data_IF_344889241944
#
_entry.id   IF_344889241944
#
_cell.length_a   1.000
_cell.length_b   1.000
_cell.length_c   1.000
_cell.angle_alpha   90.00
_cell.angle_beta   90.00
_cell.angle_gamma   90.00
#
_symmetry.space_group_name_H-M   'P 1'
#
loop_
_entity.id
_entity.type
_entity.pdbx_description
1 polymer ?
#
# COMPACT_ATOMS: atom_id res chain seq x y z
N UNK A 1 26.68 8.17 -7.86
CA UNK A 1 26.13 7.88 -6.21
C UNK A 1 25.19 6.88 -6.82
N UNK A 2 25.34 5.50 -6.61
CA UNK A 2 24.04 4.74 -6.58
C UNK A 2 22.65 5.16 -5.79
N UNK A 3 21.35 5.33 -6.65
CA UNK A 3 20.82 5.71 -6.07
C UNK A 3 20.09 4.74 -4.74
N UNK A 4 20.27 5.26 -3.72
CA UNK A 4 19.63 4.37 -2.41
C UNK A 4 18.26 3.56 -3.27
N UNK A 5 18.44 1.98 -2.89
CA UNK A 5 17.19 1.65 -3.50
C UNK A 5 15.72 1.00 -2.27
N UNK A 6 16.19 1.54 -1.19
CA UNK A 6 15.16 1.37 0.14
C UNK A 6 15.60 2.71 1.07
N UNK A 7 14.91 3.67 0.72
CA UNK A 7 14.69 5.27 1.26
C UNK A 7 14.05 5.07 2.42
N UNK A 8 14.51 6.24 3.09
CA UNK A 8 13.36 6.73 4.28
C UNK A 8 13.45 6.05 5.42
N UNK A 9 14.37 4.97 5.57
CA UNK A 9 14.33 3.91 6.80
C UNK A 9 15.51 4.23 7.62
N UNK A 10 16.18 3.76 8.54
CA UNK A 10 17.60 3.92 8.95
C UNK A 10 18.30 2.61 8.45
N UNK A 11 18.99 1.89 7.57
CA UNK A 11 19.46 0.69 7.25
C UNK A 11 20.52 0.18 8.58
N UNK A 12 19.94 -0.96 9.05
CA UNK A 12 20.34 -1.89 9.98
C UNK A 12 19.65 -1.79 11.79
N UNK A 13 18.46 -1.28 11.43
CA UNK A 13 17.86 -1.10 13.12
C UNK A 13 16.68 -1.48 12.52
N UNK A 14 15.85 -1.93 13.36
CA UNK A 14 14.29 -2.82 13.76
C UNK A 14 13.32 -1.68 13.95
N UNK A 15 12.84 -1.50 12.90
CA UNK A 15 11.04 -0.90 12.75
C UNK A 15 9.74 -1.21 12.55
N UNK A 16 8.96 -1.16 12.90
CA UNK A 16 7.68 -1.60 12.30
C UNK A 16 6.99 -0.84 11.11
N UNK A 17 6.84 -1.36 10.19
CA UNK A 17 6.19 -0.82 8.95
C UNK A 17 5.16 0.18 9.05
N UNK A 18 4.27 -0.25 10.11
CA UNK A 18 3.11 0.54 10.78
C UNK A 18 3.36 1.84 11.39
N UNK A 19 4.62 2.23 11.65
CA UNK A 19 5.17 3.10 12.94
C UNK A 19 5.79 3.98 11.64
N UNK A 20 6.26 4.11 10.41
CA UNK A 20 6.62 4.61 9.63
C UNK A 20 5.71 6.16 8.97
N UNK A 21 4.44 5.86 9.06
CA UNK A 21 2.93 6.59 8.59
C UNK A 21 2.04 7.03 9.67
N UNK A 22 1.33 7.90 9.89
CA UNK A 22 0.71 8.64 10.82
C UNK A 22 -0.83 8.83 10.32
N UNK A 23 -1.96 8.23 11.02
CA UNK A 23 -2.69 8.44 10.69
C UNK A 23 -3.51 9.88 10.93
N UNK A 24 -4.00 10.38 9.94
CA UNK A 24 -4.83 12.17 10.25
C UNK A 24 -6.13 12.01 9.80
N UNK A 25 -6.94 12.29 10.16
CA UNK A 25 -8.25 12.82 9.80
C UNK A 25 -8.46 13.58 8.45
N UNK A 26 -9.47 12.84 7.93
CA UNK A 26 -9.95 13.13 6.31
C UNK A 26 -8.86 13.27 5.58
N UNK A 27 -7.83 12.04 5.86
CA UNK A 27 -6.37 12.46 4.90
C UNK A 27 -5.69 10.92 4.49
N UNK A 28 -5.26 10.64 3.15
CA UNK A 28 -4.74 9.30 3.26
C UNK A 28 -2.76 9.83 3.31
N UNK A 29 -2.02 8.99 4.27
CA UNK A 29 -1.01 9.74 4.04
C UNK A 29 -0.01 8.06 3.84
N UNK A 30 1.20 8.62 2.93
CA UNK A 30 2.27 7.83 2.69
C UNK A 30 3.68 8.08 2.69
N UNK A 31 4.41 6.93 2.67
CA UNK A 31 5.66 6.69 2.76
C UNK A 31 6.07 5.93 1.89
N UNK A 32 6.95 6.39 0.88
CA UNK A 32 7.65 5.43 -0.28
C UNK A 32 9.07 5.00 0.23
N UNK A 33 9.05 3.43 0.54
CA UNK A 33 10.33 2.98 0.82
C UNK A 33 11.22 2.83 -0.38
N UNK A 34 10.63 2.54 -1.42
CA UNK A 34 11.18 1.78 -2.35
C UNK A 34 10.54 2.93 -4.03
N UNK A 35 11.52 3.00 -5.24
CA UNK A 35 10.94 3.11 -6.60
C UNK A 35 11.79 3.35 -7.50
N UNK A 36 11.48 2.34 -8.15
CA UNK A 36 12.26 1.50 -9.43
C UNK A 36 11.20 1.66 -11.03
N UNK A 37 12.26 1.22 -11.48
CA UNK A 37 11.26 1.09 -13.12
C UNK A 37 10.51 -0.43 -12.69
N UNK A 38 10.88 -1.62 -11.67
CA UNK A 38 10.55 -3.04 -11.86
C UNK A 38 9.50 -3.00 -10.18
N UNK A 39 9.93 -2.23 -9.31
CA UNK A 39 9.48 -2.32 -7.84
C UNK A 39 8.77 -1.02 -7.55
N UNK A 40 7.89 -0.71 -6.84
CA UNK A 40 7.34 0.37 -6.18
C UNK A 40 6.90 -0.24 -4.40
N UNK A 41 7.30 -0.24 -3.64
CA UNK A 41 6.89 -0.34 -2.04
C UNK A 41 6.51 1.17 -1.04
N UNK A 42 5.46 1.10 -0.82
CA UNK A 42 4.90 2.05 0.02
C UNK A 42 4.02 1.78 0.88
N UNK A 43 4.27 2.38 2.38
CA UNK A 43 3.29 2.32 3.79
C UNK A 43 2.37 3.21 3.40
N UNK A 44 0.94 3.11 3.87
CA UNK A 44 -0.26 3.65 3.44
C UNK A 44 -0.57 3.95 5.05
N UNK A 45 -1.44 4.92 5.63
CA UNK A 45 -2.12 5.42 6.64
C UNK A 45 -3.06 5.89 6.03
N UNK A 46 -4.47 5.61 6.15
CA UNK A 46 -5.79 5.65 5.57
C UNK A 46 -7.04 5.84 6.87
N UNK A 47 -7.22 7.26 6.88
CA UNK A 47 -8.31 7.37 7.59
C UNK A 47 -10.17 6.70 7.42
N UNK A 48 -10.79 6.56 8.13
CA UNK A 48 -12.12 5.62 7.77
C UNK A 48 -12.26 6.70 6.52
N UNK A 49 -13.75 6.01 5.79
CA UNK A 49 -14.05 6.51 4.60
C UNK A 49 -13.20 6.91 3.40
N UNK A 50 -11.45 7.50 3.77
CA UNK A 50 -10.69 7.86 2.77
C UNK A 50 -10.21 6.89 1.84
N UNK A 51 -9.53 7.06 0.74
CA UNK A 51 -8.98 5.79 0.14
C UNK A 51 -8.26 6.36 -1.44
N UNK A 52 -8.16 5.55 -2.13
CA UNK A 52 -7.66 5.78 -3.47
C UNK A 52 -8.59 5.13 -4.38
N UNK A 53 -9.66 6.40 -5.14
CA UNK A 53 -10.38 6.05 -6.48
C UNK A 53 -10.06 4.43 -7.57
N UNK A 54 -10.56 3.92 -7.78
CA UNK A 54 -10.86 3.03 -9.19
C UNK A 54 -9.80 3.57 -10.04
N UNK A 55 -8.89 2.32 -10.22
CA UNK A 55 -7.49 2.62 -11.08
C UNK A 55 -7.04 1.03 -11.57
N UNK A 56 -6.06 0.93 -12.76
CA UNK A 56 -5.40 0.06 -12.84
C UNK A 56 -3.58 0.14 -13.01
N UNK A 57 -3.29 -0.85 -12.52
CA UNK A 57 -1.63 -0.92 -12.30
C UNK A 57 -1.05 -1.42 -13.30
N UNK A 58 0.02 -1.06 -14.15
CA UNK A 58 0.67 -1.94 -15.28
C UNK A 58 1.51 -3.27 -14.57
N UNK A 59 1.55 -3.49 -13.40
CA UNK A 59 1.83 -4.94 -12.83
C UNK A 59 1.38 -5.16 -11.39
N UNK A 60 1.29 -6.44 -11.12
CA UNK A 60 0.82 -7.10 -10.05
C UNK A 60 1.00 -6.39 -8.46
N UNK A 61 0.17 -6.24 -7.77
CA UNK A 61 -0.14 -5.43 -6.82
C UNK A 61 -0.15 -6.34 -5.31
N UNK A 62 0.74 -6.06 -4.27
CA UNK A 62 0.24 -7.01 -2.90
C UNK A 62 -0.15 -5.95 -2.21
N UNK A 63 -1.26 -5.87 -1.43
CA UNK A 63 -1.12 -5.21 0.05
C UNK A 63 -1.40 -6.46 1.09
N UNK A 64 -1.06 -5.43 2.29
CA UNK A 64 -1.13 -6.38 2.91
C UNK A 64 -1.43 -5.31 4.18
N UNK A 65 -2.32 -5.72 5.16
CA UNK A 65 -3.03 -4.34 6.32
C UNK A 65 -2.17 -4.74 7.37
N UNK A 66 -1.62 -4.01 7.65
CA UNK A 66 -0.71 -3.65 9.23
C UNK A 66 -1.35 -3.28 10.14
N UNK A 67 -2.31 -2.63 10.42
CA UNK A 67 -3.54 -2.22 11.19
C UNK A 67 -4.90 -2.01 10.74
N UNK A 68 -5.72 -1.99 11.94
CA UNK A 68 -7.35 -1.64 11.47
C UNK A 68 -7.64 -2.04 9.90
N UNK A 69 -8.96 -1.88 9.28
CA UNK A 69 -9.42 -2.90 8.04
C UNK A 69 -9.71 -1.51 7.01
N UNK A 70 -8.85 -2.44 5.84
CA UNK A 70 -9.43 -1.82 4.33
C UNK A 70 -10.74 -2.94 3.71
N UNK A 71 -10.93 -2.03 2.99
CA UNK A 71 -11.47 -2.73 1.78
C UNK A 71 -11.01 -2.26 0.16
N UNK A 72 -10.87 -3.75 -0.02
CA UNK A 72 -9.80 -3.23 -1.64
C UNK A 72 -11.47 -4.47 -3.02
N UNK A 73 -11.22 -3.22 -3.46
CA UNK A 73 -12.26 -3.49 -4.57
C UNK A 73 -11.42 -3.90 -5.69
N UNK A 74 -11.43 -5.10 -6.05
CA UNK A 74 -11.27 -5.76 -7.51
C UNK A 74 -12.07 -6.27 -8.54
N UNK A 75 -12.14 -5.44 -9.93
CA UNK A 75 -13.18 -6.38 -10.73
C UNK A 75 -14.59 -5.78 -9.98
N UNK A 76 -14.82 -4.73 -9.32
CA UNK A 76 -16.22 -4.35 -8.62
C UNK A 76 -16.72 -5.30 -7.66
N UNK A 77 -15.53 -6.35 -6.73
CA UNK A 77 -16.09 -7.38 -6.00
C UNK A 77 -15.36 -6.64 -4.93
N UNK A 78 -15.83 -6.49 -3.48
CA UNK A 78 -15.20 -5.89 -2.60
C UNK A 78 -14.94 -6.72 -1.78
N UNK A 79 -13.39 -6.50 -1.26
CA UNK A 79 -12.32 -7.69 -0.12
C UNK A 79 -12.53 -6.72 1.18
N UNK A 80 -13.39 -6.96 1.92
CA UNK A 80 -12.85 -7.17 3.48
C UNK A 80 -11.30 -7.49 3.98
N UNK A 81 -9.90 -6.92 4.62
CA UNK A 81 -9.08 -7.03 4.97
C UNK A 81 -8.68 -6.68 6.37
N UNK A 82 -8.08 -7.52 7.17
CA UNK A 82 -7.84 -7.22 8.61
C UNK A 82 -6.24 -6.96 8.46
N UNK A 83 -5.94 -6.22 9.83
CA UNK A 83 -4.14 -6.79 10.06
C UNK A 83 -4.29 -8.30 10.02
N UNK A 84 -2.80 -8.45 9.18
CA UNK A 84 -1.99 -9.52 9.12
C UNK A 84 -3.05 -10.29 7.51
N UNK A 85 -3.84 -9.78 7.39
CA UNK A 85 -4.13 -10.24 5.93
C UNK A 85 -3.38 -9.35 4.68
N UNK A 86 -3.56 -10.48 4.16
CA UNK A 86 -3.30 -9.75 1.88
C UNK A 86 -4.17 -10.32 1.11
N UNK A 87 -3.70 -9.39 0.17
CA UNK A 87 -5.00 -9.39 -1.37
C UNK A 87 -3.42 -9.37 -2.60
N UNK A 88 -3.64 -9.78 -3.39
CA UNK A 88 -2.99 -9.63 -4.66
C UNK A 88 -3.76 -9.01 -5.91
N UNK A 89 -3.68 -7.86 -6.29
CA UNK A 89 -4.52 -7.48 -7.56
C UNK A 89 -3.39 -7.54 -8.98
N UNK A 90 -3.92 -8.70 -9.78
CA UNK A 90 -3.08 -8.53 -11.37
C UNK A 90 -3.27 -7.32 -11.72
N UNK A 91 -1.81 -7.44 -12.81
CA UNK A 91 -1.54 -6.30 -13.56
C UNK A 91 -2.83 -6.08 -14.94
N UNK A 92 -3.10 -4.98 -14.40
CA UNK A 92 -4.53 -4.43 -15.47
C UNK A 92 -6.05 -4.40 -14.87
N UNK A 93 -6.15 -4.72 -13.59
CA UNK A 93 -7.37 -5.48 -12.93
C UNK A 93 -7.37 -4.46 -12.43
N UNK A 94 -8.52 -3.40 -12.51
CA UNK A 94 -9.30 -2.16 -11.89
C UNK A 94 -9.03 -2.48 -10.59
N UNK A 95 -8.92 -1.75 -9.54
CA UNK A 95 -9.21 -1.55 -7.67
C UNK A 95 -9.15 -0.42 -7.26
N UNK A 96 -10.03 -0.49 -5.97
CA UNK A 96 -9.78 0.81 -5.25
C UNK A 96 -9.75 0.54 -3.87
N UNK A 97 -8.93 1.22 -2.89
CA UNK A 97 -8.96 1.09 -1.70
C UNK A 97 -9.54 1.78 -0.99
N UNK A 98 -10.33 1.44 0.19
CA UNK A 98 -10.92 2.08 0.84
C UNK A 98 -11.15 2.11 2.73
N UNK A 99 -10.63 2.84 3.62
CA UNK A 99 -10.65 2.60 4.93
C UNK A 99 -11.85 1.82 5.54
N UNK A 100 -12.33 0.80 5.87
CA UNK A 100 -13.20 0.78 6.58
C UNK A 100 -13.47 1.04 8.18
N UNK A 101 -12.17 0.97 8.92
CA UNK A 101 -11.80 2.00 10.05
C UNK A 101 -10.46 2.77 9.31
N UNK A 102 -10.20 3.71 10.31
CA UNK A 102 -8.52 3.91 10.09
C UNK A 102 -7.63 2.91 10.09
N UNK A 103 -7.06 2.94 9.01
CA UNK A 103 -6.12 1.60 8.89
C UNK A 103 -4.17 1.64 8.14
N UNK A 104 -3.89 1.09 8.11
CA UNK A 104 -2.60 1.08 7.42
C UNK A 104 -2.11 0.04 7.27
N UNK A 105 -1.61 0.07 5.64
CA UNK A 105 -1.16 -1.02 4.90
C UNK A 105 0.26 -0.55 4.33
N UNK A 106 0.96 -1.92 3.37
CA UNK A 106 2.33 -1.49 2.72
C UNK A 106 1.46 -2.37 1.49
N UNK A 107 1.64 -1.15 0.59
CA UNK A 107 1.56 -1.78 -0.66
C UNK A 107 2.79 -1.82 -1.41
N UNK A 108 2.91 -3.28 -2.05
CA UNK A 108 4.39 -3.60 -3.50
C UNK A 108 3.41 -3.45 -4.55
N UNK A 109 4.10 -3.15 -5.53
CA UNK A 109 3.66 -3.28 -6.70
C UNK A 109 5.11 -3.69 -7.70
N UNK A 110 5.03 -4.72 -8.11
CA UNK A 110 5.92 -5.65 -8.97
C UNK A 110 5.67 -5.52 -10.71
N UNK A 111 6.45 -5.03 -11.80
CA UNK A 111 6.51 -4.57 -12.71
C UNK A 111 6.82 -5.45 -13.68
N UNK A 112 6.95 -5.36 -14.60
CA UNK A 112 8.16 -6.31 -15.65
C UNK A 112 9.19 -5.63 -16.16
N UNK A 113 10.28 -5.71 -15.85
CA UNK A 113 11.56 -4.71 -16.36
C UNK A 113 11.76 -4.97 -17.60
N UNK A 114 11.43 -5.77 -18.62
CA UNK A 114 11.23 -5.45 -20.09
C UNK A 114 10.03 -5.99 -20.50
#
# INVERSE_FOLDING_TARGET
>A
MMAELIKNVEHGKVFGLKDLVELEAGKVNSLTLSQTPGCKVTVFAIDADEGMSSHAAPGDALITVLEGTGEITVNDVPHQLNAGESIVMTAGSPHSVRGVTPFKMQLTVVKPTE
#
